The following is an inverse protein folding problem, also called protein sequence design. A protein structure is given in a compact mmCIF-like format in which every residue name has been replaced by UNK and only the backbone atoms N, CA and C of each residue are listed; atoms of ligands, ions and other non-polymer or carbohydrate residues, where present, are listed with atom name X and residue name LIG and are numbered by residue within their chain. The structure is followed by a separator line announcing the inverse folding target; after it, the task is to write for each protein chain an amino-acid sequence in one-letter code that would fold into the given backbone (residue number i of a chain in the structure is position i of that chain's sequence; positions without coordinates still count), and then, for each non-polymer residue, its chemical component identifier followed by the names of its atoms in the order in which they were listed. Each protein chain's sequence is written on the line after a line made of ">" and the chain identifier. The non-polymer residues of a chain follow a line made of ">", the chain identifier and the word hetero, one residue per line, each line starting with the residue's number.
data_IF_554957935106
#
_entry.id   IF_554957935106
#
_cell.length_a   1.000
_cell.length_b   1.000
_cell.length_c   1.000
_cell.angle_alpha   90.00
_cell.angle_beta   90.00
_cell.angle_gamma   90.00
#
_symmetry.space_group_name_H-M   'P 1'
#
loop_
_entity.id
_entity.type
_entity.pdbx_description
1 polymer ?
#
# COMPACT_ATOMS: atom_id res chain seq x y z
N UNK A 1 -18.12 -25.84 9.95
CA UNK A 1 -17.18 -24.49 10.20
C UNK A 1 -17.17 -24.19 11.67
N UNK A 2 -18.07 -23.69 12.03
CA UNK A 2 -18.36 -22.93 13.26
C UNK A 2 -18.62 -24.14 14.52
N UNK A 3 -19.26 -25.09 14.22
CA UNK A 3 -19.20 -26.04 15.74
C UNK A 3 -18.45 -27.07 15.33
N UNK A 4 -17.95 -27.60 14.08
CA UNK A 4 -16.43 -28.08 14.36
C UNK A 4 -15.39 -27.45 14.60
N UNK A 5 -15.19 -26.65 15.14
CA UNK A 5 -14.07 -25.29 15.26
C UNK A 5 -14.41 -25.51 17.08
N UNK A 6 -15.44 -25.24 17.48
CA UNK A 6 -15.91 -25.09 18.80
C UNK A 6 -15.53 -26.48 19.42
N UNK A 7 -15.99 -27.73 18.98
CA UNK A 7 -15.87 -28.99 19.05
C UNK A 7 -14.99 -29.24 19.06
N UNK A 8 -13.50 -29.11 18.30
CA UNK A 8 -12.30 -29.27 18.56
C UNK A 8 -11.42 -28.24 19.46
N UNK A 9 -12.22 -27.40 20.15
CA UNK A 9 -11.93 -26.17 21.01
C UNK A 9 -11.72 -27.41 21.85
N UNK A 10 -13.08 -27.71 22.30
CA UNK A 10 -14.01 -28.37 23.75
C UNK A 10 -12.78 -29.35 23.76
N UNK A 11 -12.50 -30.38 22.97
CA UNK A 11 -12.19 -31.54 22.80
C UNK A 11 -10.79 -31.32 23.38
N UNK A 12 -9.49 -30.86 22.83
CA UNK A 12 -8.41 -30.07 23.11
C UNK A 12 -8.15 -29.54 24.87
N UNK A 13 -9.15 -28.87 25.54
CA UNK A 13 -9.28 -28.58 26.92
C UNK A 13 -9.62 -29.62 27.45
N UNK A 14 -10.27 -30.80 27.18
CA UNK A 14 -10.74 -31.82 27.93
C UNK A 14 -9.17 -32.40 28.20
N UNK A 15 -8.50 -33.04 27.37
CA UNK A 15 -7.37 -33.70 27.55
C UNK A 15 -6.14 -33.29 28.21
N UNK A 16 -6.05 -31.77 28.50
CA UNK A 16 -5.01 -31.22 29.48
C UNK A 16 -5.65 -31.00 30.58
N UNK A 17 -6.79 -31.44 30.85
CA UNK A 17 -7.35 -31.67 32.57
C UNK A 17 -7.33 -32.24 33.41
N UNK A 18 -7.19 -33.87 32.24
CA UNK A 18 -6.48 -35.01 33.12
C UNK A 18 -5.98 -35.14 33.58
N UNK A 19 -4.82 -34.70 32.81
CA UNK A 19 -2.77 -35.20 32.79
C UNK A 19 -2.69 -34.25 34.49
N UNK A 20 -3.17 -33.15 34.50
CA UNK A 20 -2.74 -32.18 35.68
C UNK A 20 -3.58 -32.78 36.90
N UNK A 21 -4.28 -33.90 37.15
CA UNK A 21 -4.82 -33.98 38.36
C UNK A 21 -3.58 -35.00 39.05
N UNK A 22 -2.97 -36.11 38.69
CA UNK A 22 -1.75 -37.13 38.95
C UNK A 22 -0.93 -36.62 38.97
N UNK A 23 -0.41 -35.62 39.70
CA UNK A 23 1.30 -35.56 39.86
C UNK A 23 1.61 -34.07 40.95
N UNK A 24 1.04 -33.94 42.12
CA UNK A 24 1.74 -32.77 43.02
C UNK A 24 2.28 -33.75 43.97
N UNK A 25 3.56 -34.26 44.73
CA UNK A 25 4.22 -34.55 45.70
C UNK A 25 5.14 -34.39 45.67
N UNK A 26 6.30 -33.31 45.60
CA UNK A 26 7.70 -32.89 46.19
C UNK A 26 8.62 -32.08 46.17
N UNK A 27 8.50 -31.76 47.60
CA UNK A 27 9.75 -30.83 48.19
C UNK A 27 11.06 -30.49 47.45
N UNK A 28 10.83 -29.15 47.75
CA UNK A 28 12.82 -28.55 48.31
C UNK A 28 13.58 -28.71 46.62
N UNK A 29 14.52 -27.48 46.95
CA UNK A 29 15.21 -26.34 47.65
C UNK A 29 16.04 -25.34 46.37
N UNK A 30 16.16 -23.99 47.04
CA UNK A 30 16.79 -22.91 46.59
C UNK A 30 18.57 -23.07 46.97
N UNK A 31 19.75 -22.72 46.28
CA UNK A 31 19.86 -21.48 46.70
C UNK A 31 20.79 -20.49 45.15
N UNK A 32 20.73 -19.35 45.53
CA UNK A 32 21.67 -18.46 45.29
C UNK A 32 22.23 -17.22 44.39
N UNK A 33 22.36 -16.32 44.52
CA UNK A 33 22.57 -15.12 43.28
C UNK A 33 24.26 -14.84 43.41
N UNK A 34 24.23 -14.03 42.02
CA UNK A 34 26.12 -13.37 41.91
C UNK A 34 25.72 -12.77 40.83
N UNK A 35 26.28 -11.07 41.33
CA UNK A 35 25.70 -10.41 40.33
C UNK A 35 27.40 -9.56 39.54
N UNK A 36 27.15 -8.50 38.54
CA UNK A 36 28.21 -7.87 38.31
C UNK A 36 29.12 -8.20 36.63
N UNK A 37 29.56 -7.16 36.02
CA UNK A 37 29.68 -5.55 35.85
C UNK A 37 29.50 -5.05 34.55
N UNK A 38 29.32 -4.12 34.09
CA UNK A 38 29.65 -2.81 32.66
C UNK A 38 30.97 -2.96 32.68
N UNK A 39 32.33 -2.31 31.50
CA UNK A 39 32.37 -1.16 31.52
C UNK A 39 32.27 -0.52 30.44
N UNK A 40 32.49 1.07 30.52
CA UNK A 40 31.92 2.10 29.91
C UNK A 40 33.49 2.30 29.37
N UNK A 41 34.26 2.72 27.59
CA UNK A 41 35.32 3.80 27.98
C UNK A 41 34.76 4.63 27.33
N UNK A 42 35.39 6.13 27.71
CA UNK A 42 35.31 7.52 27.39
C UNK A 42 37.18 7.48 26.70
N UNK A 43 37.46 8.61 25.74
CA UNK A 43 37.74 9.61 25.66
C UNK A 43 37.55 10.13 24.35
N UNK A 44 36.88 11.42 24.32
CA UNK A 44 37.30 12.80 24.32
C UNK A 44 38.75 13.03 23.54
N UNK A 45 39.04 13.66 22.55
CA UNK A 45 39.64 15.78 21.84
C UNK A 45 39.07 16.19 20.55
N UNK A 46 37.78 17.13 20.46
CA UNK A 46 38.66 18.44 20.51
C UNK A 46 38.97 19.08 18.81
N UNK A 47 37.89 19.80 18.61
CA UNK A 47 38.73 21.33 17.97
C UNK A 47 39.41 21.44 16.82
N UNK A 48 38.46 22.04 15.90
CA UNK A 48 39.03 23.19 15.19
C UNK A 48 37.62 23.89 14.00
N UNK A 49 37.82 25.30 14.33
CA UNK A 49 36.77 26.06 14.24
C UNK A 49 37.35 26.81 12.61
N UNK A 50 36.28 26.50 11.77
CA UNK A 50 36.35 27.97 10.99
C UNK A 50 35.01 28.23 10.34
N UNK A 51 34.76 29.14 10.76
CA UNK A 51 34.48 30.61 9.60
C UNK A 51 33.37 30.60 8.53
N UNK A 52 32.27 30.68 9.13
CA UNK A 52 31.19 32.08 7.84
C UNK A 52 31.77 32.81 7.13
N UNK A 53 31.27 33.05 6.00
CA UNK A 53 31.09 34.78 5.53
C UNK A 53 29.82 34.64 5.24
N UNK A 54 29.28 36.00 5.63
CA UNK A 54 28.18 37.29 5.61
C UNK A 54 27.97 37.91 3.78
N UNK A 55 26.87 37.50 3.38
CA UNK A 55 26.28 39.08 2.62
C UNK A 55 24.60 37.72 2.38
N UNK A 56 23.83 39.31 2.03
CA UNK A 56 23.28 40.84 2.30
C UNK A 56 22.43 40.60 1.57
N UNK A 57 21.68 41.44 2.52
CA UNK A 57 20.31 42.08 1.91
C UNK A 57 20.01 42.62 0.56
N UNK A 58 19.05 42.71 -0.57
CA UNK A 58 18.36 43.28 -0.95
C UNK A 58 16.47 42.91 -1.10
N UNK A 59 15.84 43.66 -0.29
CA UNK A 59 14.16 44.18 -0.38
C UNK A 59 14.26 44.88 -1.89
N UNK A 60 13.01 44.29 -2.54
CA UNK A 60 11.78 45.31 -3.56
C UNK A 60 10.79 43.95 -3.39
N UNK A 61 9.42 44.25 -3.45
CA UNK A 61 8.55 45.22 -3.31
C UNK A 61 8.54 45.84 -4.83
N UNK A 62 7.40 44.80 -5.49
CA UNK A 62 6.53 45.89 -6.16
C UNK A 62 5.00 45.38 -5.95
N UNK A 63 4.07 46.17 -6.09
CA UNK A 63 3.37 46.07 -5.96
C UNK A 63 2.09 46.69 -7.10
N UNK A 64 0.79 46.15 -7.38
CA UNK A 64 0.07 46.94 -8.13
C UNK A 64 -0.22 46.46 -9.34
N UNK A 65 -1.23 46.30 -10.17
CA UNK A 65 -2.51 46.32 -10.32
C UNK A 65 -2.92 46.68 -11.60
N UNK A 66 -3.94 45.94 -11.86
CA UNK A 66 -4.79 45.76 -13.31
C UNK A 66 -5.46 44.47 -13.62
N UNK A 67 -6.10 44.17 -12.95
CA UNK A 67 -7.90 44.62 -14.30
C UNK A 67 -7.29 44.03 -15.34
N UNK A 68 -8.30 42.98 -15.77
CA UNK A 68 -9.01 42.60 -16.78
C UNK A 68 -10.40 41.75 -16.88
N UNK A 69 -11.79 42.62 -17.10
CA UNK A 69 -12.94 41.90 -16.82
C UNK A 69 -13.01 40.71 -17.82
N UNK A 70 -13.48 39.67 -18.26
CA UNK A 70 -13.88 39.11 -18.97
C UNK A 70 -15.22 37.45 -18.62
N UNK A 71 -16.30 38.53 -18.50
CA UNK A 71 -17.23 37.56 -18.83
C UNK A 71 -17.52 36.65 -18.51
N UNK A 72 -18.55 36.07 -17.03
CA UNK A 72 -19.06 34.68 -16.88
C UNK A 72 -20.10 34.00 -17.95
N UNK A 73 -20.17 32.81 -18.51
CA UNK A 73 -21.09 32.05 -18.62
C UNK A 73 -22.01 31.21 -18.08
N UNK A 74 -22.77 31.24 -17.72
CA UNK A 74 -24.07 30.75 -16.81
C UNK A 74 -24.04 29.48 -17.04
N UNK A 75 -23.98 28.88 -15.93
CA UNK A 75 -24.57 27.34 -15.63
C UNK A 75 -25.12 26.12 -16.42
N UNK A 76 -24.10 25.14 -16.48
CA UNK A 76 -24.38 23.84 -16.73
C UNK A 76 -24.02 22.96 -16.16
N UNK A 77 -25.50 22.47 -14.96
CA UNK A 77 -24.96 21.12 -14.12
C UNK A 77 -24.30 20.63 -14.95
N UNK A 78 -22.70 20.36 -14.17
CA UNK A 78 -22.43 18.96 -14.49
C UNK A 78 -21.88 18.37 -13.58
N UNK A 79 -22.33 17.38 -13.18
CA UNK A 79 -22.12 16.50 -11.94
C UNK A 79 -20.26 15.90 -12.29
N UNK A 80 -19.41 16.16 -12.41
CA UNK A 80 -17.91 15.83 -11.74
C UNK A 80 -17.87 16.03 -10.23
N UNK A 81 -17.96 14.55 -9.87
CA UNK A 81 -17.75 13.66 -8.67
C UNK A 81 -16.13 13.59 -9.30
N UNK A 82 -15.58 15.18 -8.22
CA UNK A 82 -13.92 15.09 -7.51
C UNK A 82 -14.19 14.77 -5.96
N UNK A 83 -13.69 13.86 -5.52
CA UNK A 83 -13.69 13.81 -4.40
C UNK A 83 -12.03 12.98 -3.82
N UNK A 84 -11.25 13.74 -3.28
CA UNK A 84 -10.13 13.62 -2.70
C UNK A 84 -10.02 13.77 -1.24
N UNK A 85 -9.61 13.03 -0.15
CA UNK A 85 -9.10 13.22 1.54
C UNK A 85 -8.39 12.80 2.07
N UNK A 86 -7.65 12.92 2.92
CA UNK A 86 -6.49 12.59 3.36
C UNK A 86 -7.36 12.56 4.98
N UNK A 87 -6.49 11.05 5.75
CA UNK A 87 -6.59 10.84 6.71
C UNK A 87 -5.56 10.63 7.52
N UNK A 88 -5.02 11.16 8.81
CA UNK A 88 -3.64 10.67 8.88
C UNK A 88 -3.54 9.44 9.78
N UNK A 89 -1.92 9.66 10.00
CA UNK A 89 -1.21 8.29 10.62
C UNK A 89 -2.13 7.81 12.24
N UNK A 90 -3.01 8.80 12.95
CA UNK A 90 -3.77 8.59 14.04
C UNK A 90 -4.99 8.45 13.65
N UNK A 91 -5.62 8.74 12.62
CA UNK A 91 -6.86 8.40 12.29
C UNK A 91 -8.18 9.99 12.69
N UNK A 92 -7.08 11.31 12.52
CA UNK A 92 -7.47 12.22 12.51
C UNK A 92 -8.02 13.01 11.36
N UNK A 93 -9.11 12.94 10.61
CA UNK A 93 -9.54 13.78 9.73
C UNK A 93 -9.23 15.18 9.25
N UNK A 94 -8.77 15.38 8.93
CA UNK A 94 -8.17 17.29 8.88
C UNK A 94 -9.08 17.75 7.42
N UNK A 95 -10.45 18.11 7.33
CA UNK A 95 -11.29 18.78 6.79
C UNK A 95 -10.39 19.47 6.30
N UNK A 96 -10.79 19.48 4.68
CA UNK A 96 -10.59 20.46 3.28
C UNK A 96 -11.07 21.58 3.75
N UNK A 97 -10.48 22.51 3.51
CA UNK A 97 -11.07 23.97 3.55
C UNK A 97 -12.31 24.16 1.88
N UNK A 98 -12.69 23.32 2.00
CA UNK A 98 -13.73 22.90 0.82
C UNK A 98 -15.22 22.70 0.98
N UNK A 99 -16.08 23.56 1.51
CA UNK A 99 -17.10 23.13 1.75
C UNK A 99 -18.11 22.13 1.24
N UNK A 100 -18.06 20.65 1.05
CA UNK A 100 -18.77 19.69 0.52
C UNK A 100 -20.36 19.87 0.43
N UNK A 101 -20.93 19.69 -0.69
CA UNK A 101 -22.63 19.53 -0.52
C UNK A 101 -23.00 18.23 0.62
N UNK A 102 -23.78 18.56 1.12
CA UNK A 102 -24.07 17.52 2.14
C UNK A 102 -24.64 16.08 1.19
N UNK A 103 -24.78 15.99 -0.09
CA UNK A 103 -25.06 15.01 -0.32
C UNK A 103 -23.62 14.10 -0.76
N UNK A 104 -22.86 15.17 -0.77
CA UNK A 104 -21.17 14.32 -0.80
C UNK A 104 -20.87 14.13 0.71
N UNK A 105 -21.10 14.83 1.77
CA UNK A 105 -20.81 14.30 3.05
C UNK A 105 -21.93 13.09 3.27
N UNK A 106 -23.03 13.10 2.66
CA UNK A 106 -23.09 11.71 3.18
C UNK A 106 -22.60 10.01 2.36
N UNK A 107 -22.10 10.70 0.85
CA UNK A 107 -21.38 9.82 0.26
C UNK A 107 -19.93 9.55 0.63
N UNK A 108 -19.29 10.40 1.55
CA UNK A 108 -18.08 10.23 2.10
C UNK A 108 -18.50 9.36 3.30
N UNK A 109 -19.17 9.98 4.59
CA UNK A 109 -19.62 9.16 5.48
C UNK A 109 -19.59 7.49 5.39
N UNK A 110 -20.30 7.44 4.06
CA UNK A 110 -20.81 6.28 4.14
C UNK A 110 -19.82 5.39 3.55
N UNK A 111 -18.98 6.10 2.50
CA UNK A 111 -17.22 5.56 2.51
C UNK A 111 -16.46 5.08 3.30
N UNK A 112 -16.57 5.88 4.31
CA UNK A 112 -15.54 5.86 5.23
C UNK A 112 -15.92 4.12 6.28
N UNK A 113 -17.50 4.52 6.39
CA UNK A 113 -17.44 3.30 7.38
C UNK A 113 -17.46 2.38 6.43
N UNK A 114 -17.82 2.08 5.46
CA UNK A 114 -17.66 0.61 4.45
C UNK A 114 -16.12 0.06 4.20
N UNK A 115 -15.43 1.23 4.47
CA UNK A 115 -13.62 0.87 4.41
C UNK A 115 -13.57 0.41 5.68
N UNK A 116 -14.33 0.89 6.59
CA UNK A 116 -13.59 0.51 8.42
C UNK A 116 -14.39 -1.06 8.53
N UNK A 117 -15.68 -1.57 8.20
CA UNK A 117 -15.98 -2.21 7.71
C UNK A 117 -15.11 -3.59 6.86
N UNK A 118 -15.15 -3.15 5.90
CA UNK A 118 -14.35 -3.75 5.03
C UNK A 118 -12.53 -4.21 5.87
N UNK A 119 -11.85 -2.83 6.61
CA UNK A 119 -10.55 -3.35 7.41
C UNK A 119 -10.77 -4.42 8.50
N UNK A 120 -12.27 -4.26 9.03
CA UNK A 120 -12.38 -5.10 10.25
C UNK A 120 -12.42 -6.57 9.69
N UNK A 121 -13.30 -6.46 8.45
CA UNK A 121 -13.17 -8.24 8.19
C UNK A 121 -12.10 -8.46 7.92
N UNK A 122 -10.66 -7.78 7.18
CA UNK A 122 -9.82 -8.29 6.77
C UNK A 122 -8.46 -8.62 8.06
N UNK A 123 -9.07 -7.94 8.76
CA UNK A 123 -8.03 -7.91 10.55
C UNK A 123 -8.72 -9.36 11.41
N UNK A 124 -9.83 -9.77 11.22
CA UNK A 124 -10.57 -10.64 11.81
C UNK A 124 -10.03 -11.85 11.01
N UNK A 125 -10.27 -12.14 9.62
CA UNK A 125 -9.75 -13.44 9.09
C UNK A 125 -8.11 -13.51 8.98
N UNK A 126 -7.23 -12.01 9.26
CA UNK A 126 -6.23 -12.76 9.44
C UNK A 126 -5.87 -13.02 10.82
N UNK A 127 -6.29 -12.36 11.97
CA UNK A 127 -5.97 -13.16 13.43
C UNK A 127 -6.91 -14.55 13.32
N UNK A 128 -8.02 -14.60 12.35
CA UNK A 128 -7.84 -16.59 12.43
C UNK A 128 -7.15 -17.25 11.60
N UNK A 129 -6.20 -16.68 10.56
CA UNK A 129 -5.35 -17.26 9.83
C UNK A 129 -4.50 -17.45 10.65
N UNK A 130 -3.83 -16.33 11.62
CA UNK A 130 -2.24 -16.32 12.33
C UNK A 130 -2.72 -17.92 13.74
N UNK A 131 -4.01 -18.01 14.32
CA UNK A 131 -4.68 -18.90 15.38
C UNK A 131 -4.20 -20.03 14.48
N UNK A 132 -4.84 -20.28 13.55
CA UNK A 132 -5.02 -21.86 12.80
C UNK A 132 -3.79 -21.95 12.62
N UNK A 133 -2.86 -21.01 11.84
CA UNK A 133 -1.19 -21.49 11.58
C UNK A 133 -0.53 -21.83 12.89
N UNK A 134 -0.62 -21.11 14.17
CA UNK A 134 -0.42 -21.38 15.57
C UNK A 134 -0.55 -22.75 15.79
N UNK A 135 -1.82 -23.33 15.79
CA UNK A 135 -2.55 -24.60 16.08
C UNK A 135 -1.70 -25.67 15.02
N UNK A 136 -1.64 -25.51 13.62
CA UNK A 136 -0.86 -26.51 13.35
C UNK A 136 0.85 -26.55 12.97
N UNK A 137 1.46 -25.40 13.62
CA UNK A 137 2.57 -25.41 14.23
C UNK A 137 2.78 -26.60 15.21
N UNK A 138 1.73 -26.06 16.11
CA UNK A 138 1.85 -26.68 17.47
C UNK A 138 1.30 -28.48 17.22
N UNK A 139 0.74 -28.91 16.98
CA UNK A 139 0.34 -29.88 16.22
C UNK A 139 1.02 -30.79 15.35
N UNK A 140 1.80 -30.37 14.38
CA UNK A 140 2.97 -31.20 13.86
C UNK A 140 4.34 -31.03 14.79
N UNK A 141 4.73 -30.22 15.55
CA UNK A 141 5.63 -30.35 16.89
C UNK A 141 5.26 -31.48 17.64
N UNK A 142 4.08 -31.48 18.10
CA UNK A 142 3.04 -33.15 19.04
C UNK A 142 3.76 -34.04 18.12
N UNK A 143 3.20 -34.24 16.60
CA UNK A 143 3.77 -35.31 15.32
C UNK A 143 5.04 -36.15 15.56
N UNK A 144 6.02 -34.74 15.89
CA UNK A 144 7.07 -34.99 15.40
C UNK A 144 8.08 -35.47 16.92
N UNK A 145 7.27 -35.56 18.14
CA UNK A 145 7.58 -36.03 19.25
C UNK A 145 7.00 -37.17 19.48
N UNK A 146 6.12 -37.75 18.73
CA UNK A 146 5.61 -38.90 19.19
C UNK A 146 4.27 -39.06 19.88
N UNK A 147 3.81 -37.82 20.60
CA UNK A 147 2.75 -37.29 21.38
C UNK A 147 1.37 -37.85 20.74
N UNK A 148 1.01 -37.37 19.75
CA UNK A 148 -0.15 -37.23 19.16
C UNK A 148 0.04 -38.40 17.38
N UNK A 149 -1.05 -39.17 17.33
CA UNK A 149 -1.20 -40.18 15.79
C UNK A 149 -1.15 -39.19 14.21
N UNK A 150 -0.56 -39.47 13.55
CA UNK A 150 -0.62 -38.07 12.37
C UNK A 150 -2.34 -38.34 12.27
N UNK A 151 -3.33 -39.34 12.52
CA UNK A 151 -4.87 -39.67 12.04
C UNK A 151 -5.43 -38.62 12.95
N UNK A 152 -5.35 -38.35 14.09
CA UNK A 152 -6.07 -37.45 15.09
C UNK A 152 -5.09 -35.95 14.66
N UNK A 153 -4.43 -35.59 14.09
CA UNK A 153 -4.16 -34.03 13.04
C UNK A 153 -3.88 -33.86 11.88
N UNK A 154 -4.19 -34.94 10.78
CA UNK A 154 -4.22 -34.76 9.66
C UNK A 154 -5.01 -33.80 9.16
N UNK A 155 -6.46 -34.20 9.48
CA UNK A 155 -7.19 -33.13 9.00
C UNK A 155 -6.84 -31.46 9.08
N UNK A 156 -6.35 -31.04 9.91
CA UNK A 156 -5.84 -29.74 10.81
C UNK A 156 -4.68 -29.60 9.59
N UNK A 157 -3.81 -30.73 10.12
CA UNK A 157 -2.68 -30.37 8.90
C UNK A 157 -2.88 -30.35 7.04
N UNK A 158 -4.06 -30.60 7.29
CA UNK A 158 -4.14 -30.22 5.18
C UNK A 158 -5.54 -29.41 5.37
N UNK A 159 -6.03 -28.94 5.99
CA UNK A 159 -6.96 -27.59 6.05
C UNK A 159 -6.34 -26.63 4.95
N UNK A 160 -6.90 -27.06 3.95
CA UNK A 160 -6.70 -25.47 3.02
C UNK A 160 -7.31 -23.79 3.90
N UNK A 161 -6.14 -23.38 4.06
CA UNK A 161 -6.25 -21.86 4.72
C UNK A 161 -6.96 -20.81 3.80
N UNK A 162 -6.84 -21.30 2.13
CA UNK A 162 -7.45 -20.17 1.35
C UNK A 162 -8.81 -20.21 1.59
N UNK A 163 -9.70 -21.46 2.51
CA UNK A 163 -10.93 -20.86 2.49
C UNK A 163 -11.17 -20.39 3.45
N UNK A 164 -10.47 -19.53 4.34
CA UNK A 164 -10.80 -18.29 5.45
C UNK A 164 -10.38 -17.19 4.55
N UNK A 165 -11.31 -16.91 4.03
CA UNK A 165 -11.19 -15.44 3.24
C UNK A 165 -11.99 -14.39 3.36
N UNK A 166 -11.97 -12.90 3.67
CA UNK A 166 -12.24 -11.93 4.34
C UNK A 166 -13.07 -11.79 3.39
N UNK A 167 -13.45 -11.56 1.74
CA UNK A 167 -14.64 -11.40 1.22
C UNK A 167 -14.74 -12.69 0.47
N UNK A 168 -15.58 -13.32 0.00
CA UNK A 168 -15.81 -14.49 -0.70
C UNK A 168 -15.56 -14.29 -2.39
N UNK A 169 -14.87 -15.09 -2.45
CA UNK A 169 -14.75 -14.79 -4.38
C UNK A 169 -16.41 -14.66 -4.91
N UNK A 170 -17.28 -15.03 -4.65
CA UNK A 170 -18.34 -15.16 -5.54
C UNK A 170 -18.98 -13.41 -5.24
N UNK A 171 -18.96 -13.12 -3.53
CA UNK A 171 -19.47 -11.79 -3.76
C UNK A 171 -18.45 -10.30 -3.87
N UNK A 172 -17.02 -10.70 -4.00
CA UNK A 172 -16.23 -9.54 -4.87
C UNK A 172 -16.81 -9.74 -5.98
N UNK A 173 -17.00 -10.75 -7.20
CA UNK A 173 -17.35 -10.80 -8.50
C UNK A 173 -18.72 -9.82 -8.68
N UNK A 174 -19.81 -10.11 -7.89
CA UNK A 174 -21.11 -9.61 -8.17
C UNK A 174 -20.59 -8.11 -7.73
N UNK A 175 -19.78 -8.10 -6.95
CA UNK A 175 -19.57 -6.37 -6.24
C UNK A 175 -19.02 -5.81 -7.54
N UNK A 176 -17.95 -6.13 -8.13
CA UNK A 176 -17.48 -5.56 -9.22
C UNK A 176 -18.14 -5.11 -10.66
N UNK A 177 -18.78 -6.52 -10.98
CA UNK A 177 -20.25 -6.25 -12.24
C UNK A 177 -21.26 -5.46 -11.41
N UNK A 178 -21.51 -4.83 -10.85
CA UNK A 178 -22.41 -3.85 -10.34
C UNK A 178 -21.76 -2.67 -10.07
N UNK A 179 -20.28 -2.60 -9.63
CA UNK A 179 -19.29 -1.33 -10.03
C UNK A 179 -19.93 -1.49 -11.82
N UNK A 180 -19.16 -1.92 -12.46
CA UNK A 180 -18.97 -1.77 -14.36
C UNK A 180 -19.94 -1.68 -14.71
N UNK A 181 -21.78 -1.26 -14.28
CA UNK A 181 -22.97 -1.23 -14.33
C UNK A 181 -23.10 0.44 -14.32
N UNK A 182 -22.26 0.82 -13.36
CA UNK A 182 -22.72 2.33 -13.03
C UNK A 182 -21.62 3.51 -13.49
N UNK A 183 -20.43 2.91 -14.20
CA UNK A 183 -20.16 4.57 -14.48
C UNK A 183 -18.36 4.08 -14.76
N UNK A 184 -17.14 5.39 -14.57
CA UNK A 184 -16.06 5.09 -14.68
C UNK A 184 -15.70 4.56 -13.66
N UNK A 185 -14.66 3.22 -13.38
CA UNK A 185 -14.37 2.83 -12.65
C UNK A 185 -12.50 2.89 -12.16
N UNK A 186 -12.15 3.64 -10.89
CA UNK A 186 -10.86 3.75 -11.09
C UNK A 186 -10.46 2.37 -9.85
N UNK A 187 -9.26 1.90 -10.33
CA UNK A 187 -8.66 1.02 -9.85
C UNK A 187 -7.25 1.46 -9.77
N UNK A 188 -7.07 1.40 -8.16
CA UNK A 188 -5.93 1.76 -7.88
C UNK A 188 -5.02 0.81 -6.87
N UNK A 189 -3.83 0.38 -7.02
CA UNK A 189 -2.95 -0.49 -7.04
C UNK A 189 -1.83 -0.13 -6.20
N UNK A 190 -1.29 -0.82 -4.91
CA UNK A 190 0.01 -0.91 -4.74
C UNK A 190 0.76 -1.77 -5.68
N UNK A 191 2.31 -1.51 -5.64
CA UNK A 191 3.18 -2.36 -5.85
C UNK A 191 3.67 -3.82 -5.09
N UNK A 192 3.40 -4.81 -6.11
CA UNK A 192 3.99 -5.81 -5.18
C UNK A 192 5.49 -6.07 -3.99
N UNK A 193 5.69 -7.09 -3.22
CA UNK A 193 7.00 -6.97 -2.29
C UNK A 193 8.29 -6.59 -3.08
N UNK A 194 8.76 -5.53 -2.15
CA UNK A 194 10.12 -4.66 -2.75
C UNK A 194 11.18 -5.45 -2.28
N UNK A 195 12.40 -6.26 -3.07
CA UNK A 195 13.72 -6.47 -2.55
C UNK A 195 13.94 -6.28 -1.66
N UNK A 196 14.28 -4.78 -1.25
CA UNK A 196 14.94 -4.39 -0.18
C UNK A 196 14.38 -4.56 1.13
N UNK A 197 12.90 -5.13 1.66
CA UNK A 197 11.89 -5.23 2.48
C UNK A 197 12.87 -6.64 2.41
N UNK A 198 13.45 -7.50 1.73
CA UNK A 198 13.84 -8.69 2.37
C UNK A 198 15.10 -8.98 2.67
N UNK A 199 15.60 -8.19 1.31
CA UNK A 199 16.97 -8.59 1.63
C UNK A 199 18.00 -6.86 1.71
N UNK A 200 18.75 -6.86 2.78
CA UNK A 200 19.64 -5.44 3.04
C UNK A 200 20.59 -5.26 2.43
N UNK A 201 21.34 -5.85 1.81
CA UNK A 201 22.62 -6.31 0.39
C UNK A 201 21.85 -6.04 -0.51
N UNK A 202 20.64 -5.89 -1.11
CA UNK A 202 20.39 -5.66 -2.59
C UNK A 202 20.61 -4.53 -3.35
N UNK A 203 21.39 -3.84 -2.95
CA UNK A 203 21.77 -2.71 -3.47
C UNK A 203 23.54 -2.86 -3.73
N UNK A 204 24.19 -4.14 -3.13
CA UNK A 204 25.55 -4.85 -3.41
C UNK A 204 25.37 -5.02 -4.86
N UNK A 205 24.25 -5.42 -5.65
CA UNK A 205 23.56 -6.35 -6.86
C UNK A 205 22.88 -5.36 -7.68
N UNK A 206 22.99 -4.37 -7.58
CA UNK A 206 21.96 -3.40 -8.04
C UNK A 206 22.49 -1.78 -8.42
N UNK A 207 21.88 -1.77 -9.79
CA UNK A 207 22.50 -0.09 -9.98
C UNK A 207 21.70 0.65 -9.58
N UNK A 208 20.46 0.56 -9.21
CA UNK A 208 19.19 1.54 -9.01
C UNK A 208 19.39 2.30 -7.79
N UNK A 209 19.06 3.44 -7.54
CA UNK A 209 19.17 4.05 -6.27
C UNK A 209 18.43 3.50 -5.42
N UNK A 210 19.09 3.95 -3.97
CA UNK A 210 18.03 3.17 -3.27
C UNK A 210 16.72 3.47 -2.47
N UNK A 211 15.93 4.52 -3.22
CA UNK A 211 14.61 4.43 -3.13
C UNK A 211 13.98 3.88 -4.28
N UNK A 212 15.02 3.15 -5.51
CA UNK A 212 14.30 2.23 -6.64
C UNK A 212 14.51 1.02 -6.34
N UNK A 213 14.10 0.18 -5.37
CA UNK A 213 14.25 -1.36 -5.27
C UNK A 213 12.75 -1.35 -6.43
N UNK A 214 13.44 -2.76 -6.66
CA UNK A 214 13.13 -3.93 -7.92
C UNK A 214 12.10 -4.68 -6.88
N UNK A 215 11.24 -5.03 -7.13
CA UNK A 215 10.91 -6.45 -6.68
C UNK A 215 11.84 -7.48 -6.02
N UNK A 216 10.60 -8.23 -5.10
CA UNK A 216 11.64 -9.47 -4.97
C UNK A 216 10.77 -10.68 -5.62
N UNK A 217 11.60 -11.86 -5.91
CA UNK A 217 10.82 -13.18 -6.07
C UNK A 217 10.18 -13.35 -5.85
N UNK A 218 8.61 -13.28 -4.23
CA UNK A 218 7.60 -13.49 -4.00
C UNK A 218 6.95 -12.52 -4.66
N UNK A 219 7.33 -10.71 -5.11
CA UNK A 219 6.57 -9.81 -6.13
C UNK A 219 6.37 -10.11 -7.07
N UNK A 220 7.09 -10.77 -7.87
CA UNK A 220 6.89 -11.15 -9.15
C UNK A 220 5.59 -12.35 -9.04
N UNK A 221 5.54 -13.29 -7.88
CA UNK A 221 4.36 -13.94 -8.19
C UNK A 221 3.45 -13.23 -7.64
N UNK A 222 3.27 -12.63 -6.70
CA UNK A 222 2.03 -11.78 -6.35
C UNK A 222 1.46 -10.51 -7.58
N UNK A 223 2.35 -10.49 -8.40
CA UNK A 223 1.99 -9.65 -9.93
C UNK A 223 1.00 -10.12 -10.44
N UNK A 224 1.98 -11.70 -10.82
CA UNK A 224 1.34 -12.69 -11.27
C UNK A 224 -0.16 -13.37 -11.17
N UNK A 225 -0.25 -13.44 -9.35
CA UNK A 225 -1.81 -13.20 -9.34
C UNK A 225 -2.40 -12.74 -9.18
N UNK A 226 -2.03 -11.13 -9.43
CA UNK A 226 -2.69 -9.99 -10.02
C UNK A 226 -3.25 -9.80 -11.29
N UNK A 227 -2.36 -10.40 -12.04
CA UNK A 227 -3.03 -10.00 -13.14
C UNK A 227 -3.68 -11.06 -13.76
N UNK A 228 -3.78 -12.12 -12.94
CA UNK A 228 -4.64 -13.61 -13.04
C UNK A 228 -5.93 -12.80 -12.59
N UNK A 229 -6.03 -12.21 -11.20
CA UNK A 229 -7.30 -11.51 -11.24
C UNK A 229 -7.70 -10.39 -11.74
N UNK A 230 -7.36 -10.19 -12.88
CA UNK A 230 -7.28 -8.87 -13.76
C UNK A 230 -7.83 -9.38 -15.10
N UNK A 231 -7.57 -10.73 -15.13
CA UNK A 231 -7.85 -11.56 -16.95
C UNK A 231 -8.64 -10.91 -17.63
N UNK A 232 -10.35 -10.24 -16.55
CA UNK A 232 -11.54 -10.48 -17.27
C UNK A 232 -12.03 -8.87 -17.30
N UNK A 233 -10.91 -8.50 -16.30
CA UNK A 233 -10.97 -6.62 -16.20
C UNK A 233 -10.42 -5.91 -17.46
N UNK A 234 -11.53 -5.64 -18.26
CA UNK A 234 -10.96 -4.61 -19.33
C UNK A 234 -10.73 -3.04 -18.68
N UNK A 235 -8.97 -3.08 -19.59
CA UNK A 235 -8.54 -1.61 -19.02
C UNK A 235 -8.56 -0.52 -20.10
N UNK A 236 -8.87 0.76 -20.05
CA UNK A 236 -8.75 1.48 -20.92
C UNK A 236 -7.55 2.40 -20.95
N UNK A 237 -7.07 2.53 -19.84
CA UNK A 237 -5.81 3.53 -19.36
C UNK A 237 -5.60 3.03 -18.25
N UNK A 238 -4.03 2.92 -18.54
CA UNK A 238 -3.13 2.38 -17.26
C UNK A 238 -2.06 3.70 -17.26
N UNK A 239 -1.81 3.88 -15.97
CA UNK A 239 -0.71 4.71 -15.38
C UNK A 239 -0.17 4.31 -14.62
N UNK A 240 0.95 4.83 -14.43
CA UNK A 240 1.73 4.19 -13.46
C UNK A 240 2.84 4.94 -13.14
N UNK A 241 3.22 5.20 -11.60
CA UNK A 241 4.72 5.42 -11.07
C UNK A 241 5.93 5.05 -11.76
N UNK A 242 6.86 6.28 -11.97
CA UNK A 242 7.91 5.78 -12.75
C UNK A 242 9.14 4.68 -11.99
N UNK A 243 8.68 4.45 -10.54
CA UNK A 243 9.83 3.43 -10.02
C UNK A 243 9.57 1.65 -10.12
N UNK A 244 10.77 1.14 -10.51
CA UNK A 244 10.82 -0.39 -11.66
C UNK A 244 9.95 -1.04 -10.54
N UNK A 245 9.57 -0.73 -9.13
CA UNK A 245 8.41 -1.59 -8.53
C UNK A 245 7.34 -1.56 -8.86
N UNK A 246 6.91 -0.15 -9.23
CA UNK A 246 5.79 -0.18 -10.04
C UNK A 246 5.51 -0.40 -11.62
N UNK A 247 6.41 -0.20 -12.40
CA UNK A 247 6.63 -0.56 -13.77
C UNK A 247 6.54 -2.41 -13.71
N UNK A 248 7.44 -2.90 -12.76
CA UNK A 248 7.39 -4.18 -12.87
C UNK A 248 6.07 -4.90 -12.67
N UNK A 249 5.55 -4.24 -11.46
CA UNK A 249 4.25 -4.84 -11.34
C UNK A 249 3.33 -4.84 -11.89
N UNK A 250 3.12 -3.64 -13.07
CA UNK A 250 2.02 -3.24 -14.21
C UNK A 250 2.55 -4.01 -15.62
N UNK A 251 3.38 -3.83 -15.82
CA UNK A 251 4.17 -4.56 -16.99
C UNK A 251 3.38 -6.63 -16.78
N UNK A 252 4.07 -7.11 -15.85
CA UNK A 252 3.22 -8.32 -15.37
C UNK A 252 2.01 -8.32 -15.18
N UNK A 253 1.08 -7.31 -14.94
CA UNK A 253 -0.16 -7.00 -14.42
C UNK A 253 -1.12 -6.98 -16.72
N UNK A 254 -0.57 -6.15 -17.37
CA UNK A 254 -0.82 -5.93 -18.34
C UNK A 254 -0.54 -7.22 -19.26
N UNK A 255 0.58 -7.82 -18.96
CA UNK A 255 1.40 -9.07 -20.03
C UNK A 255 1.18 -8.43 -21.73
N UNK A 256 0.76 -9.70 -22.28
CA UNK A 256 0.05 -9.15 -23.63
C UNK A 256 -0.96 -8.35 -24.20
N UNK A 257 -1.59 -7.63 -23.03
CA UNK A 257 -2.79 -7.12 -23.68
C UNK A 257 -2.38 -5.36 -24.33
N UNK A 258 -3.11 -5.13 -25.24
CA UNK A 258 -3.04 -3.79 -26.23
C UNK A 258 -3.43 -2.58 -24.98
N UNK A 259 -2.53 -2.51 -24.51
CA UNK A 259 -3.01 -1.11 -23.49
C UNK A 259 -1.43 -0.38 -23.12
N UNK A 260 -1.09 0.92 -23.41
CA UNK A 260 -0.35 1.61 -23.32
C UNK A 260 0.14 1.59 -21.63
N UNK A 261 1.31 1.29 -21.08
CA UNK A 261 1.89 2.11 -19.75
C UNK A 261 2.44 3.44 -19.48
N UNK A 262 0.96 4.47 -19.32
CA UNK A 262 1.37 6.00 -19.16
C UNK A 262 2.77 6.39 -18.00
N UNK A 263 3.69 6.38 -17.89
CA UNK A 263 4.28 6.67 -16.52
C UNK A 263 4.10 8.11 -16.43
N UNK A 264 3.99 7.90 -15.27
CA UNK A 264 3.39 9.53 -14.20
C UNK A 264 4.24 9.59 -13.12
N UNK A 265 4.78 10.55 -13.75
CA UNK A 265 5.81 11.08 -12.50
C UNK A 265 4.75 11.27 -10.81
N UNK A 266 3.85 11.89 -11.56
CA UNK A 266 2.97 12.73 -10.25
C UNK A 266 2.44 11.32 -9.74
N UNK A 267 2.23 10.44 -9.48
CA UNK A 267 2.32 9.26 -8.63
C UNK A 267 3.58 8.75 -7.84
N UNK A 268 4.61 9.63 -8.21
CA UNK A 268 5.73 8.67 -6.98
C UNK A 268 5.47 9.10 -5.95
N UNK A 269 6.37 8.64 -5.18
CA UNK A 269 6.09 8.50 -3.29
C UNK A 269 5.91 9.78 -3.31
N UNK A 270 5.66 9.72 -1.75
CA UNK A 270 6.26 10.99 -0.70
C UNK A 270 7.19 11.61 -0.93
N UNK A 271 7.68 12.84 -1.56
CA UNK A 271 9.03 13.15 -2.04
C UNK A 271 9.99 12.46 -0.58
N UNK A 272 9.43 12.85 0.54
CA UNK A 272 10.72 12.85 1.85
C UNK A 272 10.56 11.76 2.49
N UNK A 273 10.07 10.63 1.32
CA UNK A 273 10.94 9.40 1.43
C UNK A 273 11.50 9.06 0.39
N UNK A 274 12.04 9.97 -0.63
CA UNK A 274 12.43 9.38 -1.87
C UNK A 274 13.78 10.25 -1.56
N UNK A 275 14.90 10.02 -2.57
CA UNK A 275 16.17 10.36 -2.58
C UNK A 275 16.21 11.93 -3.08
N UNK A 276 17.11 13.09 -3.21
CA UNK A 276 16.83 14.02 -3.70
C UNK A 276 17.95 14.55 -4.89
N UNK A 277 17.35 14.43 -6.33
CA UNK A 277 15.88 14.48 -6.87
C UNK A 277 15.56 12.58 -6.75
N UNK A 278 14.22 12.69 -6.43
CA UNK A 278 13.75 11.07 -6.45
C UNK A 278 14.36 10.15 -7.80
N UNK A 279 14.93 8.56 -6.51
CA UNK A 279 15.44 7.82 -7.74
C UNK A 279 15.42 6.89 -8.73
N UNK A 280 13.52 7.45 -9.36
CA UNK A 280 13.45 6.29 -10.76
C UNK A 280 14.65 7.11 -12.21
N UNK A 281 14.28 6.21 -13.08
CA UNK A 281 15.01 6.27 -13.84
C UNK A 281 14.31 7.26 -15.12
N UNK A 282 15.62 7.93 -15.95
CA UNK A 282 14.60 8.24 -17.48
C UNK A 282 13.62 7.64 -18.06
N UNK A 283 12.69 8.02 -19.05
CA UNK A 283 11.98 7.74 -19.79
C UNK A 283 12.32 6.74 -20.42
N UNK A 284 13.91 6.74 -21.64
CA UNK A 284 14.39 6.14 -22.47
C UNK A 284 15.37 4.76 -22.17
N UNK A 285 14.85 4.41 -20.28
CA UNK A 285 15.42 3.49 -20.01
C UNK A 285 14.38 2.91 -19.62
N UNK A 286 13.52 3.35 -18.67
CA UNK A 286 12.10 2.94 -18.53
C UNK A 286 11.78 2.34 -19.90
N UNK A 287 12.01 3.02 -21.17
CA UNK A 287 11.18 1.97 -21.90
C UNK A 287 11.88 0.99 -22.91
N UNK A 288 13.11 1.27 -22.46
CA UNK A 288 14.11 -0.07 -22.91
C UNK A 288 14.17 -1.18 -21.92
N UNK A 289 13.67 -1.04 -20.65
CA UNK A 289 12.89 -2.20 -19.68
C UNK A 289 11.97 -2.63 -19.92
N UNK A 290 10.96 -1.94 -20.34
CA UNK A 290 9.23 -2.01 -20.32
C UNK A 290 8.49 -1.43 -21.75
N UNK A 291 8.83 -2.36 -22.63
CA UNK A 291 8.62 -2.11 -24.39
C UNK A 291 7.05 -1.63 -24.48
N UNK A 292 5.94 -1.65 -23.41
CA UNK A 292 4.39 -1.11 -23.59
C UNK A 292 4.68 0.48 -22.97
N UNK A 293 5.52 0.83 -22.14
CA UNK A 293 5.65 2.18 -21.90
C UNK A 293 5.17 2.97 -22.98
N UNK A 294 4.17 4.02 -22.73
CA UNK A 294 3.74 4.72 -24.04
C UNK A 294 4.94 6.35 -23.78
N UNK A 295 5.74 6.28 -24.67
CA UNK A 295 6.87 7.38 -24.54
C UNK A 295 6.17 8.68 -25.54
N UNK A 296 5.11 8.74 -25.86
CA UNK A 296 4.52 9.76 -26.23
C UNK A 296 3.60 10.39 -25.36
N UNK A 297 3.20 9.93 -24.05
CA UNK A 297 2.53 9.93 -23.35
C UNK A 297 3.22 11.47 -22.59
N UNK A 298 2.62 12.67 -22.71
CA UNK A 298 2.83 13.95 -21.84
C UNK A 298 2.21 13.60 -20.04
N UNK A 299 3.25 13.24 -19.20
CA UNK A 299 2.87 13.47 -17.96
C UNK A 299 1.84 14.72 -17.68
N UNK A 300 1.32 14.68 -16.62
CA UNK A 300 0.84 15.93 -16.00
C UNK A 300 1.78 16.63 -14.87
N UNK A 301 2.47 15.92 -13.82
CA UNK A 301 3.78 16.75 -13.13
C UNK A 301 4.88 16.08 -14.21
N UNK A 302 5.63 17.13 -14.63
CA UNK A 302 6.93 16.45 -14.75
C UNK A 302 8.00 15.66 -14.14
N UNK A 303 9.25 15.19 -14.76
CA UNK A 303 10.44 14.33 -14.03
C UNK A 303 10.98 15.57 -12.87
N UNK A 304 10.93 16.73 -13.21
CA UNK A 304 11.41 17.92 -12.05
C UNK A 304 10.62 17.74 -10.50
N UNK A 305 10.60 17.23 -9.48
CA UNK A 305 9.23 17.11 -8.86
C UNK A 305 9.55 18.94 -7.98
N UNK A 306 8.11 18.60 -7.79
CA UNK A 306 8.15 20.03 -7.19
C UNK A 306 8.41 20.03 -5.78
N UNK A 307 8.55 21.52 -5.07
CA UNK A 307 9.28 21.21 -3.69
C UNK A 307 8.07 21.11 -3.10
N UNK A 308 8.36 19.53 -1.96
CA UNK A 308 7.11 19.15 -0.93
C UNK A 308 7.50 19.11 0.55
N UNK A 309 6.60 19.62 1.83
CA UNK A 309 7.09 19.66 2.80
C UNK A 309 7.15 18.37 3.11
N UNK A 310 7.56 18.44 4.42
CA UNK A 310 7.72 17.17 5.21
C UNK A 310 6.36 15.91 5.77
N UNK A 311 6.29 14.71 5.37
CA UNK A 311 5.43 14.00 5.79
C UNK A 311 4.72 13.88 4.96
N UNK A 312 3.40 12.71 4.80
CA UNK A 312 2.37 11.31 3.96
C UNK A 312 1.60 12.88 3.18
N UNK A 313 1.19 14.02 4.09
CA UNK A 313 -0.05 14.64 3.59
C UNK A 313 1.09 16.01 2.31
N UNK A 314 2.25 15.48 2.43
CA UNK A 314 3.01 16.86 1.52
C UNK A 314 2.91 16.54 0.52
N UNK A 315 2.39 15.22 -0.06
CA UNK A 315 2.57 15.41 -1.28
C UNK A 315 0.99 15.45 -1.87
N UNK A 316 -0.07 15.65 -1.02
CA UNK A 316 -1.59 15.37 -1.57
C UNK A 316 -1.69 16.59 -2.94
N UNK A 317 -1.30 17.88 -2.62
CA UNK A 317 -1.51 18.85 -3.77
C UNK A 317 -1.22 18.46 -4.87
N UNK A 318 0.31 17.66 -5.01
CA UNK A 318 0.47 17.26 -5.97
C UNK A 318 -0.33 16.30 -6.73
N UNK A 319 -0.86 15.35 -6.12
CA UNK A 319 -1.41 14.12 -5.92
C UNK A 319 -2.84 14.35 -6.52
N UNK A 320 -3.09 15.28 -6.33
CA UNK A 320 -4.34 16.09 -6.94
C UNK A 320 -4.66 16.88 -7.82
N UNK A 321 -2.91 17.39 -7.74
CA UNK A 321 -3.27 18.35 -9.72
C UNK A 321 -3.19 16.82 -10.86
N UNK A 322 -1.98 15.87 -10.57
CA UNK A 322 -1.91 14.81 -11.00
C UNK A 322 -3.58 13.99 -11.93
N UNK A 323 -3.78 13.70 -10.63
CA UNK A 323 -5.43 12.95 -10.84
C UNK A 323 -6.38 13.81 -11.44
N UNK A 324 -6.39 15.05 -11.36
CA UNK A 324 -6.98 15.65 -11.99
C UNK A 324 -7.07 15.90 -13.50
N UNK A 325 -5.54 16.46 -13.48
CA UNK A 325 -5.29 15.87 -15.09
C UNK A 325 -5.30 15.24 -16.11
N UNK A 326 -5.25 13.68 -15.59
CA UNK A 326 -5.49 12.30 -16.16
C UNK A 326 -6.88 12.44 -16.11
N UNK A 327 -7.80 12.81 -15.36
CA UNK A 327 -8.89 12.82 -15.50
C UNK A 327 -9.52 13.48 -16.33
N UNK A 328 -9.03 14.89 -16.58
CA UNK A 328 -9.27 15.89 -17.54
C UNK A 328 -8.72 15.09 -19.70
N UNK A 329 -7.84 14.21 -19.33
CA UNK A 329 -7.19 13.51 -20.64
C UNK A 329 -7.84 12.61 -20.81
N UNK A 330 -9.19 11.82 -19.87
CA UNK A 330 -9.43 10.52 -20.23
C UNK A 330 -10.82 10.86 -19.94
N UNK A 331 -11.40 12.40 -20.03
CA UNK A 331 -12.75 12.75 -20.48
C UNK A 331 -13.05 12.53 -21.75
N UNK A 332 -12.78 11.95 -22.58
CA UNK A 332 -13.30 12.01 -24.29
C UNK A 332 -12.91 10.69 -24.92
N UNK A 333 -13.45 9.47 -24.14
CA UNK A 333 -13.49 8.30 -24.34
C UNK A 333 -14.84 7.45 -23.59
N UNK A 334 -15.38 6.80 -24.46
CA UNK A 334 -16.56 6.06 -23.62
C UNK A 334 -17.13 5.40 -21.98
N UNK A 335 -18.60 5.87 -21.64
CA UNK A 335 -18.68 5.75 -20.62
C UNK A 335 -18.44 4.34 -19.91
N UNK A 336 -17.77 3.45 -20.18
CA UNK A 336 -17.73 2.37 -19.37
C UNK A 336 -15.66 2.42 -18.74
N UNK A 337 -15.14 3.48 -19.12
CA UNK A 337 -13.18 3.79 -18.70
C UNK A 337 -12.97 3.06 -17.23
N UNK A 338 -12.50 1.86 -17.36
CA UNK A 338 -11.08 1.64 -15.98
C UNK A 338 -9.98 2.13 -16.32
N UNK A 339 -9.80 3.08 -15.65
CA UNK A 339 -8.97 3.83 -14.78
C UNK A 339 -7.88 3.19 -14.39
N UNK A 340 -6.66 2.91 -14.46
CA UNK A 340 -6.04 2.08 -13.92
C UNK A 340 -4.95 3.07 -13.23
N UNK A 341 -4.71 2.86 -11.93
CA UNK A 341 -2.93 3.29 -11.24
C UNK A 341 -2.49 2.57 -10.34
N UNK A 342 -1.10 2.40 -10.65
CA UNK A 342 -0.25 2.06 -10.44
C UNK A 342 0.67 3.14 -9.13
N UNK A 343 0.28 2.84 -7.78
CA UNK A 343 1.18 3.74 -6.86
C UNK A 343 2.35 3.16 -6.20
N UNK A 344 2.55 3.95 -5.68
CA UNK A 344 3.85 3.98 -4.38
C UNK A 344 3.18 3.64 -2.87
N UNK A 345 3.45 3.49 -2.23
CA UNK A 345 2.62 2.84 -0.29
C UNK A 345 2.08 4.06 0.43
N UNK A 346 2.66 5.02 0.43
CA UNK A 346 2.26 6.53 0.48
C UNK A 346 1.56 6.96 -0.14
N UNK A 347 2.06 6.94 -1.35
CA UNK A 347 1.04 7.70 -2.33
C UNK A 347 -0.93 6.97 -2.33
N UNK A 348 -0.69 5.63 -2.35
CA UNK A 348 -1.65 4.67 -1.66
C UNK A 348 -2.63 4.57 -0.33
N UNK A 349 -1.76 5.16 0.46
CA UNK A 349 -2.68 5.24 1.68
C UNK A 349 -3.37 6.83 1.51
N UNK A 350 -2.24 8.07 1.14
CA UNK A 350 -2.96 9.24 0.74
C UNK A 350 -4.01 9.29 -0.05
N UNK A 351 -4.22 8.22 -0.75
CA UNK A 351 -5.39 8.07 -2.11
C UNK A 351 -6.88 7.67 -0.87
N UNK A 352 -7.07 6.71 -0.20
CA UNK A 352 -7.89 6.06 0.54
C UNK A 352 -8.04 6.57 2.06
N UNK A 353 -6.76 6.97 2.50
CA UNK A 353 -7.03 8.30 3.61
C UNK A 353 -7.87 9.64 2.97
#
# INVERSE_FOLDING_TARGET
>A
MNVLYQQLLTSFTKQNISDVASSSASKISHPSQLNATTPQLTNMVNIRRSKLPKRGDSRSVIQEDDIDRCREPQTGFRSESRLFYFIDSNGIVKEPTISLSDSQQARLAQFIQDSEKRQQRIREVSRRRAVFAAHRRAAACNLMRGTVDLENVDELLTTDLTKIEAFPSKQMAKDTISLLKMGRILWVVRHAEREDNINRRWREKSSLRSDNSPLSKRGCVQAQELAKRFQNVQLDHVFTSPFDRTLDTVSRLVGERDVALNVEPGLCEALYLCERPPGFEPIEKIKTKYPLVDDAYQPVVGPIMPKEGYGDDACVPRLRTTLNGIFDKCKTGCARAGIFFMLTTVALQVLFF
#
